data_IF_143249832771
#
_entry.id   IF_143249832771
#
_cell.length_a   1.000
_cell.length_b   1.000
_cell.length_c   1.000
_cell.angle_alpha   90.00
_cell.angle_beta   90.00
_cell.angle_gamma   90.00
#
_symmetry.space_group_name_H-M   'P 1'
#
loop_
_entity.id
_entity.type
_entity.pdbx_description
1 polymer ?
#
# COMPACT_ATOMS: atom_id res chain seq x y z
N UNK A 1 39.32 30.91 36.39
CA UNK A 1 38.76 29.75 35.87
C UNK A 1 37.27 29.63 36.76
N UNK A 2 36.95 29.68 35.58
CA UNK A 2 35.11 30.09 35.77
C UNK A 2 34.20 28.94 36.38
N UNK A 3 33.85 29.13 37.51
CA UNK A 3 32.82 28.56 38.27
C UNK A 3 31.29 28.80 37.43
N UNK A 4 30.43 27.59 36.91
CA UNK A 4 28.88 27.01 36.54
C UNK A 4 28.73 26.11 37.56
N UNK A 5 27.10 26.85 37.53
CA UNK A 5 26.00 26.13 37.96
C UNK A 5 26.08 24.59 38.41
N UNK A 6 25.34 24.02 39.46
CA UNK A 6 23.76 24.48 39.59
C UNK A 6 22.90 23.55 39.60
N UNK A 7 22.69 22.85 40.15
CA UNK A 7 21.71 21.85 40.56
C UNK A 7 21.23 22.05 41.60
N UNK A 8 19.51 21.93 41.45
CA UNK A 8 18.21 22.14 42.76
C UNK A 8 17.08 22.06 42.75
N UNK A 9 16.47 21.56 41.61
CA UNK A 9 15.03 21.62 41.64
C UNK A 9 14.11 21.16 43.34
N UNK A 10 13.91 21.42 44.55
CA UNK A 10 12.93 20.75 44.86
C UNK A 10 11.70 20.72 44.80
N UNK A 11 11.16 19.81 45.39
CA UNK A 11 10.09 19.14 45.59
C UNK A 11 9.35 20.05 46.81
N UNK A 12 8.23 20.73 46.30
CA UNK A 12 7.20 20.99 47.12
C UNK A 12 5.71 19.89 47.02
N UNK A 13 5.22 19.11 48.17
CA UNK A 13 4.50 18.46 48.35
C UNK A 13 3.48 18.60 49.43
N UNK A 14 2.24 18.47 48.78
CA UNK A 14 1.16 18.68 49.77
C UNK A 14 -0.72 18.77 48.89
N UNK A 15 -1.54 18.49 48.65
CA UNK A 15 -1.97 17.53 49.38
C UNK A 15 -3.75 17.00 49.18
N UNK A 16 -3.85 15.69 48.85
CA UNK A 16 -4.62 14.68 48.96
C UNK A 16 -6.10 15.43 49.14
N UNK A 17 -7.33 15.28 48.56
CA UNK A 17 -8.25 14.65 49.13
C UNK A 17 -9.12 14.45 47.49
N UNK A 18 -9.22 12.94 47.39
CA UNK A 18 -9.89 12.34 46.55
C UNK A 18 -11.11 12.14 47.14
N UNK A 19 -12.36 12.19 47.04
CA UNK A 19 -13.66 11.88 47.28
C UNK A 19 -14.80 12.04 46.54
N UNK A 20 -14.84 10.93 45.95
CA UNK A 20 -16.17 10.02 45.35
C UNK A 20 -17.27 11.16 45.72
N UNK A 21 -18.00 11.56 44.17
CA UNK A 21 -19.14 11.92 43.62
C UNK A 21 -19.40 11.33 42.36
N UNK A 22 -19.81 10.16 42.63
CA UNK A 22 -20.41 9.36 41.29
C UNK A 22 -21.51 9.83 40.88
N UNK A 23 -21.52 10.87 39.66
CA UNK A 23 -22.61 11.65 38.84
C UNK A 23 -22.35 10.27 37.67
N UNK A 24 -24.09 9.75 37.90
CA UNK A 24 -23.95 8.67 36.71
C UNK A 24 -25.03 9.55 35.93
N UNK A 25 -23.60 10.17 34.92
CA UNK A 25 -23.87 10.68 33.22
C UNK A 25 -23.90 9.53 32.57
N UNK A 26 -25.12 9.17 32.39
CA UNK A 26 -25.76 8.46 30.83
C UNK A 26 -25.56 9.08 30.14
N UNK A 27 -24.25 9.23 29.64
CA UNK A 27 -24.00 9.87 28.20
C UNK A 27 -24.05 8.70 27.04
N UNK A 28 -25.45 9.18 26.29
CA UNK A 28 -26.11 8.74 25.27
C UNK A 28 -25.06 9.29 24.35
N UNK A 29 -23.93 8.24 23.84
CA UNK A 29 -22.74 8.78 22.50
C UNK A 29 -23.59 9.30 21.84
N UNK A 30 -23.66 10.49 21.11
CA UNK A 30 -24.07 11.43 19.57
C UNK A 30 -23.20 10.18 18.46
N UNK A 31 -23.43 9.49 17.66
CA UNK A 31 -22.75 9.33 16.17
C UNK A 31 -21.85 10.54 15.52
N UNK A 32 -20.15 10.50 16.24
CA UNK A 32 -19.79 10.95 15.89
C UNK A 32 -19.39 10.74 14.25
N UNK A 33 -19.84 11.67 13.28
CA UNK A 33 -19.60 11.94 11.90
C UNK A 33 -17.93 11.81 12.26
N UNK A 34 -17.18 11.34 12.07
CA UNK A 34 -15.57 11.08 11.94
C UNK A 34 -15.19 11.90 10.65
N UNK A 35 -14.45 13.31 10.37
CA UNK A 35 -13.88 14.05 9.82
C UNK A 35 -13.53 13.30 8.97
N UNK A 36 -14.01 13.97 7.70
CA UNK A 36 -13.89 12.96 6.51
C UNK A 36 -12.01 12.97 5.99
N UNK A 37 -11.40 13.93 6.94
CA UNK A 37 -10.18 13.21 6.60
C UNK A 37 -9.73 12.15 7.36
N UNK A 38 -10.29 11.55 8.29
CA UNK A 38 -9.99 10.18 8.93
C UNK A 38 -10.10 8.98 8.35
N UNK A 39 -11.06 9.70 7.25
CA UNK A 39 -11.61 8.19 6.29
C UNK A 39 -10.60 8.20 5.10
N UNK A 40 -10.57 9.37 4.79
CA UNK A 40 -9.19 9.51 3.98
C UNK A 40 -7.97 8.74 4.30
N UNK A 41 -7.63 9.12 5.86
CA UNK A 41 -6.47 8.83 6.15
C UNK A 41 -6.40 6.98 6.33
N UNK A 42 -7.33 6.60 7.04
CA UNK A 42 -7.50 5.18 6.94
C UNK A 42 -7.87 4.52 5.91
N UNK A 43 -8.07 5.30 4.72
CA UNK A 43 -8.03 4.49 3.28
C UNK A 43 -7.09 4.57 2.37
N UNK A 44 -5.90 5.23 2.69
CA UNK A 44 -4.64 5.78 2.43
C UNK A 44 -3.91 4.73 3.15
N UNK A 45 -3.85 4.59 4.95
CA UNK A 45 -2.79 4.11 5.46
C UNK A 45 -3.43 2.39 5.26
N UNK A 46 -4.81 1.79 5.05
CA UNK A 46 -4.69 0.58 4.30
C UNK A 46 -3.95 0.56 3.12
N UNK A 47 -4.59 1.39 2.38
CA UNK A 47 -3.81 1.31 0.86
C UNK A 47 -2.53 0.84 0.47
N UNK A 48 -1.30 1.47 1.40
CA UNK A 48 0.19 1.49 1.82
C UNK A 48 0.30 0.24 2.26
N UNK A 49 -0.31 -0.45 3.10
CA UNK A 49 -0.26 -1.66 4.10
C UNK A 49 -0.74 -2.65 2.83
N UNK A 50 -1.98 -2.87 2.23
CA UNK A 50 -1.67 -3.72 1.19
C UNK A 50 -1.02 -3.74 0.25
N UNK A 51 -0.82 -2.95 -0.35
CA UNK A 51 0.20 -2.54 -1.29
C UNK A 51 1.69 -3.56 -0.82
N UNK A 52 2.11 -2.97 0.18
CA UNK A 52 3.67 -3.86 1.17
C UNK A 52 3.21 -5.05 1.32
N UNK A 53 2.03 -5.30 1.62
CA UNK A 53 1.64 -7.34 1.72
C UNK A 53 1.96 -7.74 0.54
N UNK A 54 1.32 -7.23 -0.78
CA UNK A 54 1.46 -7.49 -1.77
C UNK A 54 2.77 -7.74 -2.41
N UNK A 55 3.75 -6.69 -1.99
CA UNK A 55 5.24 -6.91 -2.60
C UNK A 55 6.11 -7.87 -1.69
N UNK A 56 5.20 -8.79 -0.61
CA UNK A 56 6.05 -9.64 0.38
C UNK A 56 6.26 -8.88 1.60
N UNK A 57 6.15 -7.98 2.10
CA UNK A 57 5.91 -7.13 3.21
C UNK A 57 7.08 -6.72 3.57
N UNK A 58 7.68 -5.60 4.41
CA UNK A 58 8.96 -4.90 5.10
C UNK A 58 10.12 -5.67 4.98
N UNK A 59 9.64 -7.44 5.48
CA UNK A 59 11.10 -8.23 5.33
C UNK A 59 11.51 -8.82 3.81
N UNK A 60 10.69 -8.97 2.69
CA UNK A 60 11.36 -8.69 1.67
C UNK A 60 11.60 -7.61 0.68
N UNK A 61 11.22 -6.50 1.03
CA UNK A 61 12.00 -5.04 1.43
C UNK A 61 12.96 -4.59 1.45
N UNK A 62 13.29 -5.57 2.98
CA UNK A 62 14.32 -5.23 3.32
C UNK A 62 14.69 -3.64 4.11
N UNK A 63 13.62 -2.97 4.60
CA UNK A 63 12.83 -2.13 5.25
C UNK A 63 11.61 -1.68 6.08
N UNK A 64 11.41 -0.96 7.00
CA UNK A 64 10.57 -0.40 6.99
C UNK A 64 9.62 0.23 6.16
N UNK A 65 8.44 0.30 5.56
CA UNK A 65 7.78 1.01 5.12
C UNK A 65 6.49 1.88 5.78
N UNK A 66 6.81 2.53 6.25
CA UNK A 66 5.70 3.38 7.48
C UNK A 66 4.84 4.35 6.32
N UNK A 67 5.15 5.25 4.88
CA UNK A 67 4.81 6.17 4.47
C UNK A 67 4.90 6.10 3.14
N UNK A 68 4.26 6.89 2.58
CA UNK A 68 4.73 7.05 1.27
C UNK A 68 5.64 7.85 0.40
N UNK A 69 6.53 8.78 1.68
CA UNK A 69 8.16 8.56 1.01
C UNK A 69 9.01 7.73 1.34
N UNK A 70 8.80 6.81 2.37
CA UNK A 70 9.78 5.70 2.70
C UNK A 70 9.06 4.63 1.49
N UNK A 71 7.92 4.50 0.34
CA UNK A 71 8.08 4.05 -0.39
C UNK A 71 8.67 4.22 -2.00
N UNK A 72 8.33 5.73 -1.94
CA UNK A 72 9.07 6.40 -3.20
C UNK A 72 10.79 6.46 -2.62
N UNK A 73 11.12 6.32 -1.99
CA UNK A 73 12.72 6.15 -1.49
C UNK A 73 12.50 4.71 -1.88
N UNK A 74 12.31 3.73 -1.26
CA UNK A 74 12.64 2.01 -1.96
C UNK A 74 12.37 1.82 -3.61
N UNK A 75 11.60 2.55 -4.07
CA UNK A 75 11.13 2.52 -5.68
C UNK A 75 12.19 3.31 -5.91
N UNK A 76 13.10 4.64 -5.89
CA UNK A 76 14.33 5.26 -6.15
C UNK A 76 15.33 4.25 -5.98
N UNK A 77 15.73 3.21 -4.89
CA UNK A 77 16.77 2.52 -4.58
C UNK A 77 16.72 1.46 -5.41
N UNK A 78 15.37 0.91 -6.05
CA UNK A 78 14.73 -0.17 -6.66
C UNK A 78 14.21 -1.54 -5.89
N UNK A 79 13.48 -2.17 -6.29
CA UNK A 79 13.16 -3.46 -5.53
C UNK A 79 14.33 -4.68 -5.29
N UNK A 80 14.20 -5.40 -4.15
CA UNK A 80 15.23 -6.64 -3.91
C UNK A 80 14.64 -7.87 -5.06
N UNK A 81 15.28 -8.61 -5.96
CA UNK A 81 14.60 -9.41 -6.70
C UNK A 81 13.36 -10.27 -6.11
N UNK A 82 13.33 -10.55 -4.99
CA UNK A 82 12.08 -11.35 -3.81
C UNK A 82 11.50 -11.24 -4.32
N UNK A 83 10.54 -9.33 -4.26
CA UNK A 83 9.77 -8.66 -4.62
C UNK A 83 9.31 -9.11 -5.78
N UNK A 84 9.73 -9.87 -6.89
CA UNK A 84 8.95 -10.38 -8.27
C UNK A 84 8.11 -11.44 -8.21
N UNK A 85 9.00 -12.18 -7.09
CA UNK A 85 8.25 -13.83 -6.76
C UNK A 85 7.06 -13.63 -5.89
N UNK A 86 6.92 -12.50 -4.71
CA UNK A 86 5.87 -12.17 -4.33
C UNK A 86 4.71 -11.71 -5.08
N UNK A 87 4.87 -10.80 -5.68
CA UNK A 87 4.09 -10.55 -6.88
C UNK A 87 3.82 -11.63 -8.15
N UNK A 88 4.68 -12.31 -8.39
CA UNK A 88 4.11 -13.68 -9.51
C UNK A 88 3.19 -14.66 -8.50
N UNK A 89 3.40 -14.91 -6.99
CA UNK A 89 2.50 -15.50 -6.60
C UNK A 89 0.86 -14.62 -6.12
N UNK A 90 1.03 -13.34 -5.60
CA UNK A 90 -0.27 -12.90 -5.32
C UNK A 90 -0.87 -12.29 -6.60
N UNK A 91 -0.13 -12.28 -7.90
CA UNK A 91 -0.89 -12.14 -9.31
C UNK A 91 -1.29 -13.44 -9.98
N UNK A 92 -1.01 -14.73 -9.51
CA UNK A 92 -0.89 -15.71 -10.19
C UNK A 92 -0.13 -15.50 -11.38
N UNK A 93 0.70 -14.90 -11.64
CA UNK A 93 1.30 -14.32 -13.08
C UNK A 93 2.37 -15.27 -13.38
N UNK A 94 2.36 -15.82 -14.77
CA UNK A 94 3.84 -16.12 -14.77
C UNK A 94 5.09 -15.71 -15.21
N UNK A 95 6.13 -15.90 -15.18
CA UNK A 95 7.27 -14.76 -15.30
C UNK A 95 7.45 -14.02 -16.86
N UNK A 96 6.85 -14.62 -17.66
CA UNK A 96 6.51 -13.84 -18.91
C UNK A 96 5.55 -13.12 -19.15
N UNK A 97 3.88 -13.11 -18.19
CA UNK A 97 2.85 -12.42 -17.91
C UNK A 97 3.98 -10.98 -17.69
N UNK A 98 4.45 -11.90 -16.09
CA UNK A 98 5.06 -10.30 -15.48
C UNK A 98 5.83 -9.58 -16.38
N UNK A 99 6.90 -10.06 -16.99
CA UNK A 99 7.80 -9.50 -17.80
C UNK A 99 7.34 -8.78 -18.57
N UNK A 100 6.11 -8.91 -19.31
CA UNK A 100 4.90 -8.18 -20.14
C UNK A 100 4.12 -6.54 -19.66
N UNK A 101 3.96 -7.46 -18.81
CA UNK A 101 3.32 -5.88 -17.67
C UNK A 101 4.39 -4.83 -17.05
N UNK A 102 5.46 -5.17 -16.52
CA UNK A 102 6.93 -4.50 -16.49
C UNK A 102 7.70 -3.84 -18.21
N UNK A 103 6.80 -4.57 -18.95
CA UNK A 103 7.32 -4.17 -20.61
C UNK A 103 9.19 -4.36 -20.48
N UNK A 104 8.91 -5.50 -19.81
CA UNK A 104 10.95 -5.92 -20.27
C UNK A 104 10.71 -7.40 -20.98
N UNK A 105 11.72 -7.76 -21.62
CA UNK A 105 12.17 -9.53 -22.06
C UNK A 105 12.72 -10.07 -20.73
N UNK A 106 11.48 -11.48 -20.70
CA UNK A 106 11.72 -12.23 -19.76
C UNK A 106 13.40 -12.38 -19.34
N UNK A 107 14.04 -12.67 -20.52
CA UNK A 107 15.39 -12.44 -20.20
C UNK A 107 16.60 -11.44 -19.24
N UNK A 108 15.54 -10.08 -19.55
CA UNK A 108 16.27 -8.90 -19.05
C UNK A 108 16.03 -9.42 -17.06
N UNK A 109 14.85 -9.82 -17.14
CA UNK A 109 13.99 -9.66 -15.45
C UNK A 109 15.09 -11.34 -14.86
N UNK A 110 15.11 -11.86 -15.81
CA UNK A 110 15.75 -13.43 -15.01
C UNK A 110 17.33 -12.85 -14.80
N UNK A 111 17.93 -12.12 -15.75
CA UNK A 111 19.61 -11.55 -15.56
C UNK A 111 19.03 -10.51 -14.22
N UNK A 112 18.20 -10.08 -14.15
CA UNK A 112 18.40 -9.02 -12.90
C UNK A 112 17.80 -9.41 -11.31
N UNK A 113 17.44 -10.77 -11.62
CA UNK A 113 16.99 -11.77 -10.20
C UNK A 113 18.55 -12.20 -9.59
N UNK A 114 19.13 -11.95 -10.76
CA UNK A 114 20.83 -12.97 -10.17
C UNK A 114 21.65 -11.58 -10.10
N UNK A 115 21.49 -9.83 -10.37
CA UNK A 115 22.12 -9.16 -10.51
C UNK A 115 21.81 -7.84 -9.25
N UNK A 116 21.03 -8.53 -8.29
CA UNK A 116 21.23 -7.70 -6.86
C UNK A 116 19.80 -7.00 -6.86
N UNK A 117 19.67 -6.02 -7.62
CA UNK A 117 17.94 -4.95 -7.57
C UNK A 117 17.81 -4.66 -8.34
N UNK A 118 16.44 -4.88 -8.86
CA UNK A 118 15.79 -3.78 -10.22
C UNK A 118 15.78 -2.60 -10.04
N UNK A 119 15.63 -1.94 -11.21
CA UNK A 119 16.13 -0.33 -11.71
C UNK A 119 14.95 0.03 -11.79
N UNK A 120 15.06 1.38 -11.28
CA UNK A 120 13.93 2.36 -10.55
C UNK A 120 12.68 1.86 -11.15
N UNK A 121 13.10 2.28 -12.63
CA UNK A 121 11.61 2.01 -13.72
C UNK A 121 10.99 0.96 -13.27
N UNK A 122 11.64 -0.60 -13.41
CA UNK A 122 11.05 -1.64 -13.01
C UNK A 122 10.14 -1.64 -11.59
N UNK A 123 11.12 -1.22 -10.42
CA UNK A 123 10.18 -1.03 -9.39
C UNK A 123 9.32 0.00 -9.13
N UNK A 124 9.05 0.95 -10.03
CA UNK A 124 7.94 1.73 -10.50
C UNK A 124 6.79 0.65 -10.57
N UNK A 125 6.68 0.33 -11.86
CA UNK A 125 6.31 -0.76 -12.53
C UNK A 125 5.51 -1.80 -11.72
N UNK A 126 6.26 -2.97 -11.23
CA UNK A 126 5.85 -3.76 -10.31
C UNK A 126 4.96 -2.86 -8.64
N UNK A 127 5.28 -1.55 -8.68
CA UNK A 127 4.57 -1.13 -7.69
C UNK A 127 3.29 -0.87 -7.92
N UNK A 128 2.62 -0.30 -9.26
CA UNK A 128 1.80 -0.26 -10.21
C UNK A 128 1.10 -1.30 -10.17
N UNK A 129 1.57 -2.73 -10.23
CA UNK A 129 0.89 -3.92 -9.96
C UNK A 129 0.85 -4.33 -9.15
N UNK A 130 1.20 -3.77 -7.80
CA UNK A 130 0.70 -4.04 -6.26
C UNK A 130 0.02 -3.52 -5.98
N UNK A 131 -0.29 -2.46 -6.48
CA UNK A 131 -1.33 -1.52 -6.33
C UNK A 131 -3.02 -2.39 -6.70
N UNK A 132 -2.69 -2.17 -8.26
CA UNK A 132 -3.83 -3.02 -8.84
C UNK A 132 -4.62 -4.13 -8.31
N UNK A 133 -3.23 -5.09 -7.76
CA UNK A 133 -3.96 -6.34 -6.83
C UNK A 133 -4.57 -5.73 -5.83
N UNK A 134 -3.70 -5.06 -5.20
CA UNK A 134 -4.52 -4.94 -3.70
C UNK A 134 -5.94 -4.19 -3.42
N UNK A 135 -5.97 -3.41 -5.04
CA UNK A 135 -7.28 -3.09 -4.93
C UNK A 135 -8.36 -4.26 -5.85
N UNK A 136 -8.00 -4.71 -6.39
CA UNK A 136 -8.72 -5.62 -7.05
C UNK A 136 -9.46 -6.72 -6.24
N UNK A 137 -8.22 -7.14 -4.88
CA UNK A 137 -8.54 -8.23 -3.46
C UNK A 137 -9.46 -7.08 -2.53
N UNK A 138 -9.43 -6.33 -2.27
CA UNK A 138 -10.31 -5.29 -1.51
C UNK A 138 -11.67 -5.19 -2.31
N UNK A 139 -11.57 -4.71 -3.54
CA UNK A 139 -13.10 -4.18 -3.92
C UNK A 139 -13.73 -5.63 -4.65
N UNK A 140 -13.39 -6.48 -5.09
CA UNK A 140 -13.65 -8.13 -5.05
C UNK A 140 -13.81 -8.87 -4.25
N UNK A 141 -13.66 -8.63 -3.06
CA UNK A 141 -13.55 -9.04 -1.84
C UNK A 141 -13.18 -10.90 -2.07
N UNK A 142 -12.42 -11.34 -3.01
CA UNK A 142 -11.89 -12.80 -3.00
C UNK A 142 -10.58 -12.81 -3.97
N UNK A 143 -9.72 -13.69 -3.81
CA UNK A 143 -8.73 -13.53 -4.39
C UNK A 143 -8.39 -14.00 -5.85
N UNK A 144 -9.23 -15.35 -5.51
CA UNK A 144 -9.51 -15.90 -6.96
C UNK A 144 -10.17 -15.25 -8.19
N UNK A 145 -11.01 -14.32 -7.71
CA UNK A 145 -11.79 -13.40 -8.55
C UNK A 145 -10.99 -12.42 -9.11
N UNK A 146 -10.78 -11.74 -7.61
CA UNK A 146 -9.66 -10.74 -8.70
C UNK A 146 -8.18 -11.23 -9.44
N UNK A 147 -7.31 -11.90 -9.30
CA UNK A 147 -6.71 -12.79 -10.21
C UNK A 147 -7.50 -13.24 -11.81
N UNK A 148 -8.73 -13.93 -11.64
CA UNK A 148 -9.91 -14.25 -12.62
C UNK A 148 -9.44 -12.72 -13.63
N UNK A 149 -10.50 -11.40 -12.70
CA UNK A 149 -10.82 -10.07 -13.53
C UNK A 149 -9.56 -9.39 -14.07
N UNK A 150 -8.24 -9.66 -13.18
CA UNK A 150 -6.84 -9.12 -14.00
C UNK A 150 -6.46 -9.88 -15.52
N UNK A 151 -6.64 -10.76 -15.51
CA UNK A 151 -6.24 -11.48 -16.47
C UNK A 151 -7.59 -11.34 -17.99
N UNK A 152 -8.64 -11.27 -17.44
CA UNK A 152 -9.76 -11.53 -18.33
C UNK A 152 -10.10 -9.92 -19.14
N UNK A 153 -10.24 -9.94 -20.19
CA UNK A 153 -10.43 -8.60 -21.62
C UNK A 153 -11.80 -8.02 -20.37
N UNK A 154 -11.21 -6.75 -20.37
CA UNK A 154 -12.24 -5.71 -20.32
C UNK A 154 -12.84 -4.85 -21.07
N UNK A 155 -14.45 -4.67 -21.40
CA UNK A 155 -14.77 -3.84 -22.58
C UNK A 155 -14.55 -2.41 -22.06
N UNK A 156 -14.43 -2.12 -20.69
CA UNK A 156 -14.37 -0.95 -20.26
C UNK A 156 -12.69 -0.16 -20.24
N UNK A 157 -11.92 -0.96 -20.86
CA UNK A 157 -10.69 -0.81 -21.21
C UNK A 157 -10.56 -1.25 -22.78
N UNK A 158 -11.74 -1.03 -23.44
CA UNK A 158 -11.27 -1.70 -24.94
C UNK A 158 -10.96 -3.24 -25.18
N UNK A 159 -11.40 -3.61 -24.40
CA UNK A 159 -11.21 -5.12 -24.80
C UNK A 159 -9.82 -5.77 -24.73
N UNK A 160 -8.65 -5.02 -23.90
CA UNK A 160 -7.61 -5.36 -22.97
C UNK A 160 -7.50 -6.47 -21.79
N UNK A 161 -6.80 -6.88 -21.16
CA UNK A 161 -6.45 -7.34 -19.87
C UNK A 161 -6.27 -6.36 -19.00
N UNK A 162 -6.63 -5.80 -17.63
CA UNK A 162 -6.26 -5.18 -16.55
C UNK A 162 -4.78 -5.24 -16.67
N UNK A 163 -3.97 -6.37 -16.99
CA UNK A 163 -2.92 -6.99 -16.45
C UNK A 163 -1.62 -6.46 -17.79
N UNK A 164 -2.56 -6.21 -18.82
CA UNK A 164 -1.37 -5.66 -20.54
C UNK A 164 -2.10 -4.17 -20.11
N UNK A 165 -3.11 -3.62 -19.54
CA UNK A 165 -3.44 -2.14 -19.38
C UNK A 165 -2.42 -1.31 -18.60
N UNK A 166 -1.74 -2.19 -17.46
CA UNK A 166 -1.56 -1.28 -16.57
C UNK A 166 0.78 -1.08 -16.94
N UNK A 167 1.14 -1.83 -18.03
CA UNK A 167 2.01 -1.16 -19.14
C UNK A 167 2.32 0.08 -19.00
N UNK A 168 1.36 1.12 -18.58
CA UNK A 168 1.14 2.58 -18.68
C UNK A 168 0.46 2.82 -17.78
N UNK A 169 0.99 3.94 -16.91
CA UNK A 169 0.63 4.74 -15.59
C UNK A 169 -0.95 5.28 -16.50
N UNK A 170 -1.24 5.66 -17.25
CA UNK A 170 -2.49 5.67 -17.94
C UNK A 170 -3.64 4.66 -18.04
N UNK A 171 -3.28 3.69 -18.26
CA UNK A 171 -3.87 2.43 -18.05
C UNK A 171 -4.20 1.87 -17.09
N UNK A 172 -3.26 1.60 -15.51
CA UNK A 172 -3.20 1.87 -14.62
C UNK A 172 -4.56 2.65 -13.75
N UNK A 173 -4.34 3.70 -14.34
CA UNK A 173 -5.44 4.60 -13.72
C UNK A 173 -6.79 4.20 -14.14
N UNK A 174 -6.67 3.90 -15.65
CA UNK A 174 -8.19 3.32 -16.17
C UNK A 174 -8.94 1.98 -15.26
N UNK A 175 -7.65 1.17 -15.29
CA UNK A 175 -8.29 -0.25 -14.12
C UNK A 175 -8.58 0.24 -12.97
N UNK A 176 -7.52 1.30 -12.08
CA UNK A 176 -8.23 1.83 -11.14
C UNK A 176 -9.67 2.35 -10.75
N UNK A 177 -10.39 3.19 -12.22
CA UNK A 177 -11.22 3.92 -12.29
C UNK A 177 -12.44 2.29 -12.52
N UNK A 178 -11.91 1.61 -13.18
CA UNK A 178 -12.62 0.17 -13.14
C UNK A 178 -13.45 -0.63 -12.07
N UNK A 179 -11.75 -0.65 -11.70
CA UNK A 179 -12.26 -1.16 -10.03
C UNK A 179 -13.39 -0.49 -9.28
N UNK A 180 -12.85 1.11 -9.08
CA UNK A 180 -13.57 1.74 -8.27
C UNK A 180 -15.53 1.75 -8.48
N UNK A 181 -15.56 1.65 -9.88
CA UNK A 181 -17.04 1.93 -10.22
C UNK A 181 -17.64 -0.07 -10.04
N UNK A 182 -16.47 -0.86 -10.00
CA UNK A 182 -17.34 -2.13 -9.74
C UNK A 182 -17.61 -2.31 -8.36
N UNK A 183 -17.00 -1.53 -7.05
CA UNK A 183 -17.11 -1.57 -6.05
C UNK A 183 -17.94 -0.74 -5.54
N UNK A 184 -18.14 0.56 -5.77
CA UNK A 184 -19.11 1.46 -5.15
C UNK A 184 -19.85 2.08 -6.17
N UNK A 185 -20.54 0.77 -7.18
CA UNK A 185 -21.57 1.16 -8.53
C UNK A 185 -21.69 2.98 -9.16
N UNK A 186 -20.31 3.29 -9.80
CA UNK A 186 -20.25 4.25 -10.81
C UNK A 186 -20.88 5.59 -9.98
N UNK A 187 -20.35 6.39 -8.92
CA UNK A 187 -20.28 7.27 -8.20
C UNK A 187 -19.24 8.25 -8.76
N UNK A 188 -19.37 8.82 -9.87
CA UNK A 188 -18.17 9.84 -10.50
C UNK A 188 -18.97 11.49 -10.11
#
# INVERSE_FOLDING_TARGET
>A
MSGSSGIGYKADNSETDYSFVACSFRVSLPLTVAPIVAIIGDIMVNELRAVVHELGGEQTLGRSLSSDRDLRDAIREGFPPAVVEELMRASGLTLKELAAALDLSPRSLQRRRRSGRLARYESDRLYRLARIVALANEYLGDHVRALRWLKHPNRALGGIAPVTAIDTELGARQVENVLGRIAYGGIS
#
